data_IF_601629158788
#
_entry.id   IF_601629158788
#
_cell.length_a   1.000
_cell.length_b   1.000
_cell.length_c   1.000
_cell.angle_alpha   90.00
_cell.angle_beta   90.00
_cell.angle_gamma   90.00
#
_symmetry.space_group_name_H-M   'P 1'
#
loop_
_entity.id
_entity.type
_entity.pdbx_description
1 polymer ?
#
# COMPACT_ATOMS: atom_id res chain seq x y z
N UNK A 1 -7.43 -7.95 -4.79
CA UNK A 1 -6.67 -8.37 -3.69
C UNK A 1 -6.39 -7.67 -2.80
N UNK A 2 -6.63 -8.42 -1.83
CA UNK A 2 -6.37 -7.38 -0.71
C UNK A 2 -4.94 -7.40 0.34
N UNK A 3 -4.24 -6.57 1.07
CA UNK A 3 -3.34 -6.88 1.64
C UNK A 3 -3.31 -5.64 2.93
N UNK A 4 -2.61 -6.36 4.05
CA UNK A 4 -2.44 -5.61 5.16
C UNK A 4 -1.25 -5.73 5.58
N UNK A 5 -0.54 -4.27 5.82
CA UNK A 5 0.58 -4.43 6.09
C UNK A 5 0.75 -3.48 8.08
N UNK A 6 1.52 -4.49 8.73
CA UNK A 6 1.33 -3.97 10.29
C UNK A 6 2.70 -3.56 10.22
N UNK A 7 3.00 -2.91 11.40
CA UNK A 7 3.96 -1.85 12.35
C UNK A 7 4.35 -1.18 11.75
N UNK A 8 5.37 -0.63 12.50
CA UNK A 8 5.70 1.35 11.78
C UNK A 8 5.43 1.70 10.40
N UNK A 9 3.96 2.05 10.43
CA UNK A 9 4.11 2.46 8.84
C UNK A 9 3.52 3.94 8.54
N UNK A 10 3.23 4.56 9.89
CA UNK A 10 3.08 6.40 9.99
C UNK A 10 4.37 6.45 9.88
N UNK A 11 4.55 8.04 9.02
CA UNK A 11 5.53 8.75 9.05
C UNK A 11 6.77 8.75 8.60
N UNK A 12 6.99 7.32 7.85
CA UNK A 12 7.93 6.82 7.20
C UNK A 12 7.97 6.97 5.73
N UNK A 13 7.04 7.61 4.98
CA UNK A 13 7.00 7.56 3.48
C UNK A 13 6.97 6.10 2.56
N UNK A 14 5.80 5.57 3.34
CA UNK A 14 5.01 4.22 2.80
C UNK A 14 4.61 4.28 1.79
N UNK A 15 3.32 5.27 1.78
CA UNK A 15 2.11 5.58 0.46
C UNK A 15 3.26 5.80 -0.49
N UNK A 16 4.04 6.86 -0.76
CA UNK A 16 4.82 6.95 -1.99
C UNK A 16 5.98 5.51 -2.10
N UNK A 17 5.97 4.79 -1.68
CA UNK A 17 6.73 3.64 -1.85
C UNK A 17 5.51 2.23 -2.14
N UNK A 18 4.32 2.31 -1.88
CA UNK A 18 3.44 1.46 -2.60
C UNK A 18 3.21 2.19 -3.40
N UNK A 19 3.02 3.54 -3.96
CA UNK A 19 2.58 3.79 -5.23
C UNK A 19 3.87 3.65 -6.11
N UNK A 20 4.91 4.00 -6.06
CA UNK A 20 5.90 3.28 -7.02
C UNK A 20 5.73 1.38 -7.69
N UNK A 21 5.79 1.20 -6.60
CA UNK A 21 5.46 -0.69 -6.61
C UNK A 21 4.47 -0.87 -7.63
N UNK A 22 3.78 -0.03 -7.46
CA UNK A 22 2.30 -0.39 -8.25
C UNK A 22 2.59 -0.18 -9.51
N UNK A 23 3.10 1.31 -9.82
CA UNK A 23 3.92 1.80 -11.04
C UNK A 23 4.63 0.29 -12.11
N UNK A 24 5.45 0.17 -11.16
CA UNK A 24 6.47 -0.77 -11.61
C UNK A 24 5.74 -2.09 -11.99
N UNK A 25 5.02 -2.64 -11.19
CA UNK A 25 4.56 -3.68 -11.91
C UNK A 25 3.21 -3.71 -12.86
N UNK A 26 2.37 -2.51 -12.39
CA UNK A 26 1.81 -1.68 -13.04
C UNK A 26 -0.01 -2.46 -12.90
N UNK A 27 -0.14 -2.46 -11.81
CA UNK A 27 -1.09 -2.74 -10.77
C UNK A 27 -1.93 -1.08 -10.58
N UNK A 28 -3.22 -1.69 -10.52
CA UNK A 28 -3.77 -0.18 -9.84
C UNK A 28 -5.00 -0.59 -8.85
N UNK A 29 -4.84 -0.05 -8.22
CA UNK A 29 -5.88 0.33 -6.78
C UNK A 29 -5.34 1.39 -6.15
N UNK A 30 -5.92 0.74 -4.19
CA UNK A 30 -5.73 2.03 -3.33
C UNK A 30 -4.59 1.67 -2.28
N UNK A 31 -4.36 2.88 -1.76
CA UNK A 31 -3.54 2.57 -0.64
C UNK A 31 -3.70 3.59 0.75
N UNK A 32 -4.74 3.04 1.60
CA UNK A 32 -4.18 4.07 2.84
C UNK A 32 -3.97 3.24 4.41
N UNK A 33 -3.78 4.41 5.04
CA UNK A 33 -3.65 3.83 6.48
C UNK A 33 -4.78 3.66 7.54
N UNK A 34 -4.63 2.77 8.05
CA UNK A 34 -6.15 2.25 9.16
C UNK A 34 -5.35 2.07 10.31
N UNK A 35 -5.39 3.28 11.11
CA UNK A 35 -4.32 3.49 12.76
C UNK A 35 -3.71 2.65 12.50
N UNK A 36 -2.94 1.76 12.99
CA UNK A 36 -1.44 1.35 13.03
C UNK A 36 -1.18 0.47 11.59
N UNK A 37 -2.33 0.07 10.91
CA UNK A 37 -1.81 -0.62 9.57
C UNK A 37 -1.77 0.07 7.87
N UNK A 38 -1.34 -0.46 7.24
CA UNK A 38 -1.56 -0.30 5.86
C UNK A 38 -2.46 -0.90 5.21
N UNK A 39 -3.59 -0.56 4.80
CA UNK A 39 -4.29 -1.32 3.52
C UNK A 39 -3.61 -0.91 2.62
N UNK A 40 -3.54 -2.05 1.24
CA UNK A 40 -3.87 -2.00 -0.05
C UNK A 40 -4.56 -2.83 -0.74
N UNK A 41 -5.05 -2.24 -1.53
CA UNK A 41 -6.54 -2.62 -2.58
C UNK A 41 -5.82 -2.61 -3.80
N UNK A 42 -5.74 -3.81 -4.84
CA UNK A 42 -4.99 -3.53 -5.67
C UNK A 42 -5.97 -5.23 -6.89
N UNK A 43 -6.07 -4.09 -8.24
CA UNK A 43 -6.44 -5.37 -9.20
C UNK A 43 -5.28 -6.44 -9.46
N UNK A 44 -4.66 -6.75 -8.88
CA UNK A 44 -3.32 -7.97 -8.88
C UNK A 44 -3.59 -8.50 -7.95
N UNK A 45 -3.36 -10.20 -8.44
CA UNK A 45 -3.47 -11.07 -7.25
C UNK A 45 -1.99 -12.08 -7.65
#
# INVERSE_FOLDING_TARGET
>A
MRILIRGTVQGVGFRPTVYRSAQKVGASGSVWNNGSDVVIDTDRG
#
